data_IF_479821639805
#
_entry.id   IF_479821639805
#
_cell.length_a   1.000
_cell.length_b   1.000
_cell.length_c   1.000
_cell.angle_alpha   90.00
_cell.angle_beta   90.00
_cell.angle_gamma   90.00
#
_symmetry.space_group_name_H-M   'P 1'
#
loop_
_entity.id
_entity.type
_entity.pdbx_description
1 polymer ?
#
# COMPACT_ATOMS: atom_id res chain seq x y z
N UNK A 1 -0.01 14.73 -20.69
CA UNK A 1 0.85 14.91 -19.83
C UNK A 1 0.43 15.88 -19.11
N UNK A 2 0.82 15.60 -17.96
CA UNK A 2 1.10 17.09 -16.85
C UNK A 2 1.89 17.91 -17.25
N UNK A 3 1.43 19.21 -17.92
CA UNK A 3 3.07 20.13 -17.75
C UNK A 3 3.73 20.46 -16.48
N UNK A 4 4.72 19.79 -16.32
CA UNK A 4 5.25 19.93 -14.86
C UNK A 4 6.36 20.86 -15.10
N UNK A 5 6.53 21.50 -14.12
CA UNK A 5 7.67 22.14 -13.65
C UNK A 5 8.52 21.68 -12.44
N UNK A 6 9.91 20.97 -12.80
CA UNK A 6 10.71 20.40 -11.95
C UNK A 6 11.88 21.18 -11.37
N UNK A 7 12.13 21.46 -9.94
CA UNK A 7 13.46 22.34 -9.50
C UNK A 7 13.73 21.16 -8.20
N UNK A 8 14.81 21.57 -8.00
CA UNK A 8 15.88 20.85 -6.81
C UNK A 8 16.15 22.00 -5.51
N UNK A 9 15.90 21.86 -4.56
CA UNK A 9 16.47 22.15 -3.87
C UNK A 9 17.12 21.89 -2.70
N UNK A 10 17.82 22.49 -1.30
CA UNK A 10 18.81 22.06 -0.69
C UNK A 10 19.03 22.17 0.82
N UNK A 11 18.15 21.43 1.60
CA UNK A 11 17.90 21.36 2.69
C UNK A 11 18.91 21.14 3.75
N UNK A 12 18.63 22.01 5.08
CA UNK A 12 19.05 21.57 6.01
C UNK A 12 18.06 20.76 7.16
N UNK A 13 18.75 20.71 8.13
CA UNK A 13 17.94 20.10 9.28
C UNK A 13 16.86 20.67 9.67
N UNK A 14 16.92 21.50 9.75
CA UNK A 14 15.71 22.65 10.47
C UNK A 14 14.94 22.70 8.89
N UNK A 15 15.00 22.68 8.12
CA UNK A 15 14.31 22.71 6.83
C UNK A 15 13.51 21.15 6.84
N UNK A 16 14.04 20.39 6.98
CA UNK A 16 13.82 19.15 7.06
C UNK A 16 12.62 18.85 7.90
N UNK A 17 13.08 19.36 9.11
CA UNK A 17 12.14 19.24 10.33
C UNK A 17 10.89 19.74 9.72
N UNK A 18 11.08 21.38 9.07
CA UNK A 18 9.62 21.78 8.71
C UNK A 18 8.46 21.04 7.64
N UNK A 19 9.75 20.67 6.68
CA UNK A 19 9.01 19.66 6.00
C UNK A 19 8.37 18.78 6.46
N UNK A 20 8.46 17.73 7.22
CA UNK A 20 7.97 16.81 8.12
C UNK A 20 6.87 17.43 9.13
N UNK A 21 7.25 18.14 9.73
CA UNK A 21 5.85 18.88 10.28
C UNK A 21 4.52 18.99 9.21
N UNK A 22 4.81 19.38 7.89
CA UNK A 22 4.22 20.20 7.18
C UNK A 22 3.95 18.56 6.05
N UNK A 23 4.18 17.83 6.61
CA UNK A 23 3.78 15.91 5.67
C UNK A 23 4.51 16.42 4.06
N UNK A 24 5.59 17.39 3.93
CA UNK A 24 6.70 17.47 3.02
C UNK A 24 5.46 18.49 1.78
N UNK A 25 4.04 18.77 2.11
CA UNK A 25 3.57 19.39 1.25
C UNK A 25 3.38 20.43 1.20
N UNK A 26 5.02 21.31 2.18
CA UNK A 26 4.92 22.89 1.94
C UNK A 26 6.54 23.00 2.18
N UNK A 27 7.29 23.72 1.15
CA UNK A 27 8.29 24.22 1.50
C UNK A 27 8.47 25.44 2.82
N UNK A 28 9.58 25.08 3.02
CA UNK A 28 9.73 25.96 4.10
C UNK A 28 10.22 27.43 3.93
N UNK A 29 9.83 28.66 4.42
CA UNK A 29 9.87 30.07 4.53
C UNK A 29 11.18 30.68 5.05
N UNK A 30 12.13 30.00 3.83
CA UNK A 30 13.70 31.09 3.96
C UNK A 30 14.44 31.12 2.99
N UNK A 31 14.93 31.73 2.68
CA UNK A 31 16.26 31.22 1.40
C UNK A 31 17.43 30.33 1.54
N UNK A 32 15.99 29.03 0.46
CA UNK A 32 16.92 27.95 0.44
C UNK A 32 16.94 27.72 -0.90
N UNK A 33 18.33 27.34 -1.17
CA UNK A 33 18.69 27.37 -2.59
C UNK A 33 18.07 26.03 -3.20
N UNK A 34 17.90 26.31 -4.97
CA UNK A 34 17.40 26.01 -5.40
C UNK A 34 18.04 26.16 -6.90
N UNK A 35 17.94 25.05 -7.86
CA UNK A 35 17.89 24.85 -9.26
C UNK A 35 17.02 24.32 -10.37
N UNK A 36 16.92 24.33 -10.88
CA UNK A 36 16.15 23.78 -12.40
C UNK A 36 16.82 22.71 -12.68
N UNK A 37 18.34 22.24 -12.64
CA UNK A 37 19.00 21.20 -13.17
C UNK A 37 19.45 20.85 -11.22
N UNK A 38 19.39 19.48 -11.62
CA UNK A 38 20.03 18.55 -10.59
C UNK A 38 21.58 18.49 -10.29
N UNK A 39 22.12 18.83 -11.53
CA UNK A 39 23.56 18.55 -11.29
C UNK A 39 24.10 19.93 -10.75
N UNK A 40 23.22 21.19 -10.99
CA UNK A 40 23.93 22.40 -10.06
C UNK A 40 23.41 22.56 -8.98
N UNK A 41 22.43 21.83 -8.27
CA UNK A 41 21.97 22.10 -6.90
C UNK A 41 22.89 20.62 -6.09
N UNK A 42 23.34 19.48 -6.90
CA UNK A 42 25.07 18.73 -6.14
C UNK A 42 25.81 19.38 -6.22
N UNK A 43 26.25 20.08 -7.26
CA UNK A 43 27.48 20.53 -7.21
C UNK A 43 27.86 21.99 -5.90
N UNK A 44 26.57 22.41 -5.60
CA UNK A 44 26.64 23.48 -4.83
C UNK A 44 26.41 22.65 -3.41
N UNK A 45 25.83 21.48 -2.92
CA UNK A 45 25.96 20.62 -1.99
C UNK A 45 27.42 20.59 -1.38
N UNK A 46 27.98 19.69 -2.64
CA UNK A 46 29.43 18.89 -2.28
C UNK A 46 30.50 20.53 -2.44
N UNK A 47 30.35 21.61 -2.86
CA UNK A 47 30.76 22.89 -2.43
C UNK A 47 30.78 23.03 -0.57
N UNK A 48 29.38 22.85 -0.33
CA UNK A 48 28.99 23.40 0.92
C UNK A 48 29.48 22.41 1.76
N UNK A 49 29.41 20.89 1.58
CA UNK A 49 30.00 20.35 2.43
C UNK A 49 31.23 20.29 2.97
N UNK A 50 32.12 20.79 2.04
CA UNK A 50 33.58 20.70 1.51
C UNK A 50 33.30 22.00 2.68
N UNK A 51 32.87 23.17 3.30
CA UNK A 51 33.03 24.07 4.21
C UNK A 51 32.34 23.62 5.80
N UNK A 52 31.62 22.88 5.87
CA UNK A 52 30.87 22.79 6.65
C UNK A 52 30.68 21.85 7.19
N UNK A 53 30.48 21.03 8.48
CA UNK A 53 29.93 19.83 9.18
C UNK A 53 28.79 19.78 9.04
N UNK A 54 27.67 19.93 8.49
CA UNK A 54 26.26 19.83 8.60
C UNK A 54 26.25 18.67 7.69
N UNK A 55 25.26 17.91 7.79
CA UNK A 55 24.41 17.10 6.99
C UNK A 55 23.09 17.88 5.76
N UNK A 56 23.21 17.93 4.53
CA UNK A 56 22.54 18.12 3.99
C UNK A 56 21.19 17.07 2.82
N UNK A 57 20.26 17.55 2.52
CA UNK A 57 19.56 16.57 2.21
C UNK A 57 18.91 17.92 0.32
N UNK A 58 19.44 17.09 -0.40
CA UNK A 58 18.75 17.57 -1.71
C UNK A 58 17.20 16.81 -1.42
N UNK A 59 16.34 17.37 -2.47
CA UNK A 59 14.58 17.12 -2.78
C UNK A 59 14.58 17.79 -4.09
N UNK A 60 13.44 17.41 -4.54
CA UNK A 60 12.73 17.34 -5.76
C UNK A 60 11.56 17.82 -5.58
N UNK A 61 10.91 19.29 -5.99
CA UNK A 61 9.61 19.41 -6.13
C UNK A 61 9.30 19.60 -7.01
N UNK A 62 8.38 19.70 -7.33
CA UNK A 62 7.18 19.09 -8.79
C UNK A 62 5.78 20.23 -9.09
N UNK A 63 6.02 21.09 -9.74
CA UNK A 63 4.99 22.37 -9.94
C UNK A 63 3.80 22.07 -10.85
N UNK A 64 3.09 22.45 -11.11
CA UNK A 64 1.86 22.56 -12.02
C UNK A 64 2.50 23.50 -13.02
N UNK A 65 2.50 23.61 -14.29
CA UNK A 65 3.18 24.58 -15.42
C UNK A 65 2.34 25.63 -15.26
N UNK A 66 0.94 25.78 -15.55
CA UNK A 66 0.26 27.08 -15.35
C UNK A 66 -0.25 27.65 -14.25
N UNK A 67 -0.19 27.09 -13.59
CA UNK A 67 -0.04 27.63 -11.53
C UNK A 67 1.21 27.98 -11.58
N UNK A 68 2.19 27.53 -12.09
CA UNK A 68 4.15 28.27 -11.27
C UNK A 68 3.82 29.72 -12.56
N UNK A 69 3.36 29.43 -13.81
CA UNK A 69 3.50 30.43 -14.58
C UNK A 69 3.09 31.44 -14.49
N UNK A 70 1.46 31.76 -13.41
CA UNK A 70 1.16 32.43 -13.25
C UNK A 70 2.03 33.46 -11.98
N UNK A 71 2.67 32.86 -11.36
CA UNK A 71 3.97 33.00 -10.58
C UNK A 71 4.82 33.88 -11.15
N UNK A 72 5.18 33.80 -12.52
CA UNK A 72 6.43 34.26 -13.01
C UNK A 72 6.04 35.88 -13.76
N UNK A 73 4.73 35.46 -14.36
CA UNK A 73 3.96 37.03 -14.61
C UNK A 73 3.42 37.93 -13.76
N UNK A 74 3.40 37.40 -12.80
CA UNK A 74 2.73 39.04 -11.89
C UNK A 74 4.20 39.58 -11.03
N UNK A 75 5.33 38.88 -11.49
CA UNK A 75 6.41 39.31 -10.64
C UNK A 75 7.83 39.52 -11.76
N UNK A 76 7.40 40.14 -12.32
CA UNK A 76 8.68 40.36 -13.91
C UNK A 76 9.76 40.60 -13.51
N UNK A 77 9.92 41.17 -12.05
CA UNK A 77 11.12 42.04 -11.74
C UNK A 77 11.98 40.98 -10.82
N UNK A 78 11.50 39.45 -10.77
CA UNK A 78 12.53 38.97 -10.08
C UNK A 78 12.73 37.61 -11.24
N UNK A 79 13.96 38.02 -11.56
CA UNK A 79 14.45 37.17 -12.33
C UNK A 79 15.05 36.03 -11.72
N UNK A 80 14.15 34.44 -12.28
CA UNK A 80 14.50 33.26 -11.80
C UNK A 80 15.78 33.07 -12.66
N UNK A 81 16.57 33.59 -12.30
CA UNK A 81 18.10 33.07 -12.75
C UNK A 81 18.46 31.89 -12.47
N UNK A 82 19.25 30.65 -12.85
CA UNK A 82 19.66 29.66 -11.90
C UNK A 82 20.63 30.09 -10.95
N UNK A 83 20.64 29.31 -9.77
CA UNK A 83 20.72 28.97 -8.47
C UNK A 83 20.78 30.47 -7.76
N UNK A 84 19.56 30.45 -7.46
CA UNK A 84 18.80 31.77 -6.06
C UNK A 84 18.34 31.21 -4.84
N UNK A 85 17.84 31.67 -3.84
CA UNK A 85 17.15 31.52 -2.87
C UNK A 85 15.75 32.16 -2.64
N UNK A 86 15.20 31.45 -2.51
CA UNK A 86 13.31 31.94 -2.59
C UNK A 86 12.84 32.75 -1.87
N UNK A 87 12.31 34.20 -2.10
CA UNK A 87 11.85 34.54 -0.89
C UNK A 87 10.57 34.15 0.15
N UNK A 88 9.87 34.78 0.55
CA UNK A 88 8.35 34.67 1.54
C UNK A 88 7.67 34.62 0.11
N UNK A 89 7.09 35.40 0.27
CA UNK A 89 6.16 35.32 -0.72
C UNK A 89 6.31 34.75 -1.99
N UNK A 90 7.42 34.32 -2.81
CA UNK A 90 7.46 33.44 -3.47
C UNK A 90 7.55 31.87 -3.33
N UNK A 91 7.61 31.36 -2.48
CA UNK A 91 7.21 30.46 -1.75
C UNK A 91 6.35 30.09 -1.42
N UNK A 92 5.24 30.85 -0.88
CA UNK A 92 4.01 30.38 -0.32
C UNK A 92 3.04 30.13 -1.54
N UNK A 93 3.56 30.93 -2.84
CA UNK A 93 2.64 30.71 -4.08
C UNK A 93 3.20 29.35 -4.84
N UNK A 94 4.69 28.83 -4.72
CA UNK A 94 5.19 27.80 -5.20
C UNK A 94 4.42 26.81 -4.30
N UNK A 95 4.48 26.99 -2.75
CA UNK A 95 3.65 25.58 -2.37
C UNK A 95 1.76 25.88 -2.91
N UNK A 96 1.35 26.57 -3.53
CA UNK A 96 0.24 26.17 -4.07
C UNK A 96 -0.12 25.26 -5.82
N UNK A 97 1.42 25.65 -5.99
CA UNK A 97 1.77 24.99 -7.35
C UNK A 97 2.60 23.78 -6.95
N UNK A 98 2.37 23.21 -6.11
CA UNK A 98 3.33 21.75 -5.78
C UNK A 98 1.94 20.62 -6.00
N UNK A 99 2.24 19.96 -7.19
CA UNK A 99 1.21 18.44 -7.69
C UNK A 99 1.40 17.36 -6.23
N UNK A 100 2.23 17.34 -5.48
CA UNK A 100 2.41 16.37 -4.97
C UNK A 100 3.58 16.46 -3.72
N UNK A 101 3.53 16.04 -2.60
CA UNK A 101 5.01 16.17 -1.83
C UNK A 101 6.32 16.43 -2.55
N UNK A 102 7.00 17.66 -1.76
CA UNK A 102 8.47 17.15 -2.05
C UNK A 102 9.07 15.72 -1.71
N UNK A 103 9.69 15.27 -2.79
CA UNK A 103 10.70 13.51 -3.25
C UNK A 103 11.62 14.00 -2.35
N UNK A 104 12.68 13.82 -1.24
CA UNK A 104 13.81 13.15 -1.00
C UNK A 104 14.58 12.78 -2.16
N UNK A 105 15.83 13.45 -2.19
CA UNK A 105 16.39 13.02 -3.41
C UNK A 105 17.85 12.21 -3.22
N UNK A 106 19.08 12.70 -2.23
CA UNK A 106 20.30 12.76 -1.82
C UNK A 106 20.42 13.10 -0.72
N UNK A 107 21.70 12.88 0.14
CA UNK A 107 22.37 13.03 0.95
C UNK A 107 23.87 13.92 1.20
N UNK A 108 24.16 14.60 2.04
CA UNK A 108 25.33 15.26 2.04
C UNK A 108 26.04 15.19 3.23
N UNK A 109 27.36 15.45 3.28
CA UNK A 109 27.85 15.50 4.60
C UNK A 109 29.15 14.37 4.80
N UNK A 110 29.89 15.58 5.57
CA UNK A 110 31.34 14.86 6.06
C UNK A 110 31.58 13.57 7.46
N UNK A 111 31.03 14.25 8.54
CA UNK A 111 30.43 13.82 9.90
C UNK A 111 29.52 13.44 9.74
N UNK A 112 28.88 11.97 9.92
CA UNK A 112 27.41 11.21 10.25
C UNK A 112 27.63 11.35 11.63
N UNK A 113 27.96 11.48 12.58
CA UNK A 113 27.96 10.74 13.87
C UNK A 113 27.95 12.02 14.55
N UNK A 114 28.20 13.02 14.86
CA UNK A 114 27.40 14.15 16.05
C UNK A 114 26.32 15.12 15.67
N UNK A 115 25.20 14.88 16.96
CA UNK A 115 24.29 16.15 16.93
C UNK A 115 23.12 16.09 16.30
N UNK A 116 22.76 16.01 15.18
CA UNK A 116 21.86 15.78 13.87
C UNK A 116 21.34 14.81 13.20
N UNK A 117 22.45 13.57 13.36
CA UNK A 117 21.80 12.39 12.50
C UNK A 117 20.34 11.42 13.03
N UNK A 118 20.71 11.59 14.50
CA UNK A 118 19.61 10.54 14.66
C UNK A 118 17.73 11.53 14.10
N UNK A 119 18.34 13.04 14.57
CA UNK A 119 16.63 13.13 13.96
C UNK A 119 16.59 13.46 12.95
N UNK A 120 17.58 13.47 11.59
CA UNK A 120 17.52 12.84 10.40
C UNK A 120 17.25 11.75 9.99
N UNK A 121 17.85 10.81 10.87
CA UNK A 121 17.35 9.37 10.35
C UNK A 121 16.13 9.08 10.67
N UNK A 122 15.23 9.67 11.71
CA UNK A 122 13.74 9.21 12.15
C UNK A 122 12.90 10.14 10.77
N UNK A 123 13.53 11.43 10.67
CA UNK A 123 12.64 11.66 9.61
C UNK A 123 12.33 11.07 8.35
N UNK A 124 13.48 10.74 7.68
CA UNK A 124 13.97 9.72 6.39
C UNK A 124 13.39 8.32 7.14
N UNK A 125 13.23 7.64 7.96
CA UNK A 125 12.91 6.43 7.95
C UNK A 125 11.14 6.63 7.96
N UNK A 126 10.62 7.61 8.68
CA UNK A 126 9.01 8.14 8.50
C UNK A 126 8.77 7.92 7.22
N UNK A 127 9.63 9.45 6.03
CA UNK A 127 9.22 9.13 5.21
C UNK A 127 9.49 7.76 4.18
N UNK A 128 10.18 6.96 4.47
CA UNK A 128 10.63 5.94 3.58
C UNK A 128 9.21 4.94 4.28
N UNK A 129 8.65 4.77 5.27
CA UNK A 129 7.58 3.82 5.42
C UNK A 129 6.63 4.90 4.96
N UNK A 130 5.99 5.81 5.08
CA UNK A 130 5.29 6.38 4.20
C UNK A 130 5.50 5.91 2.83
N UNK A 131 6.60 6.08 2.14
CA UNK A 131 6.78 5.87 0.74
C UNK A 131 6.19 4.29 0.26
N UNK A 132 6.75 3.28 1.19
CA UNK A 132 6.41 2.31 1.08
C UNK A 132 4.87 1.76 0.87
N UNK A 133 4.22 2.50 2.02
CA UNK A 133 2.85 2.18 2.42
C UNK A 133 1.92 2.76 1.26
N UNK A 134 2.21 4.13 0.75
CA UNK A 134 1.56 4.25 -0.58
C UNK A 134 1.99 3.62 -1.32
N UNK A 135 2.75 3.20 -1.89
CA UNK A 135 3.19 2.01 -2.78
C UNK A 135 2.16 0.83 -2.75
N UNK A 136 2.27 0.50 -1.98
CA UNK A 136 1.89 -1.18 -1.23
C UNK A 136 0.35 -0.79 -1.27
N UNK A 137 -0.02 0.01 -1.26
CA UNK A 137 -1.78 0.10 -0.99
C UNK A 137 -2.34 0.52 -2.69
N UNK A 138 -1.62 1.01 -2.87
CA UNK A 138 -1.72 1.32 -4.69
C UNK A 138 -2.20 0.00 -5.73
N UNK A 139 -0.81 -1.14 -5.06
CA UNK A 139 -1.01 -2.09 -5.49
C UNK A 139 -1.79 -3.46 -4.98
N UNK A 140 -2.55 -3.14 -3.70
CA UNK A 140 -3.07 -3.75 -2.95
C UNK A 140 -4.30 -3.88 -3.13
N UNK A 141 -4.98 -2.53 -3.71
CA UNK A 141 -6.19 -1.43 -4.38
C UNK A 141 -6.84 -2.06 -5.20
N UNK A 142 -7.67 -2.28 -5.72
CA UNK A 142 -8.20 -1.93 -7.10
C UNK A 142 -9.08 -0.56 -7.44
N UNK A 143 -9.32 0.43 -6.87
CA UNK A 143 -9.70 1.63 -6.97
C UNK A 143 -8.30 2.47 -6.95
N UNK A 144 -6.95 2.48 -6.99
CA UNK A 144 -5.97 2.97 -7.00
C UNK A 144 -5.79 4.56 -6.79
N UNK A 145 -6.79 4.70 -5.76
CA UNK A 145 -6.53 5.80 -5.25
C UNK A 145 -4.78 6.23 -4.10
N UNK A 146 -4.23 7.02 -5.08
CA UNK A 146 -3.17 7.21 -4.94
C UNK A 146 -3.77 8.22 -3.21
N UNK A 147 -2.86 7.49 -2.05
CA UNK A 147 -3.02 7.83 -0.79
C UNK A 147 -2.12 9.50 -0.78
N UNK A 148 -3.32 10.54 -0.45
CA UNK A 148 -2.71 11.58 -0.03
C UNK A 148 -1.46 12.15 0.99
N UNK A 149 -0.65 12.70 1.15
CA UNK A 149 0.48 13.05 1.89
C UNK A 149 0.54 13.16 3.31
N UNK A 150 -0.62 13.70 3.26
CA UNK A 150 -1.63 13.53 4.90
C UNK A 150 -2.21 12.58 5.24
N UNK A 151 -2.48 11.61 4.56
CA UNK A 151 -3.54 10.29 5.38
C UNK A 151 -2.78 9.91 6.45
N UNK A 152 -1.71 9.68 6.82
CA UNK A 152 -1.17 9.06 7.99
C UNK A 152 -0.94 9.68 9.19
N UNK A 153 -1.04 11.61 9.36
CA UNK A 153 -1.68 12.21 10.07
C UNK A 153 -2.71 11.56 10.78
N UNK A 154 -2.33 11.26 12.25
CA UNK A 154 -3.20 11.09 13.27
C UNK A 154 -3.65 12.79 13.25
N UNK A 155 -4.91 13.07 12.47
CA UNK A 155 -6.09 13.43 12.99
C UNK A 155 -6.27 13.80 14.45
N UNK A 156 -5.50 15.24 14.51
CA UNK A 156 -5.94 15.27 16.19
C UNK A 156 -7.51 14.58 16.61
N UNK A 157 -7.81 13.49 16.97
CA UNK A 157 -8.72 13.26 17.31
C UNK A 157 -9.56 14.35 18.15
N UNK A 158 -10.20 14.75 17.64
CA UNK A 158 -11.66 15.66 18.04
C UNK A 158 -12.05 14.99 19.68
N UNK A 159 -10.93 15.36 20.39
CA UNK A 159 -11.16 14.61 22.00
C UNK A 159 -12.43 15.17 22.30
N UNK A 160 -13.64 14.08 21.85
CA UNK A 160 -15.03 14.01 22.33
C UNK A 160 -14.98 13.99 23.50
N UNK A 161 -15.02 14.79 24.72
CA UNK A 161 -15.42 15.10 25.52
C UNK A 161 -15.99 14.34 26.00
N UNK A 162 -15.26 12.82 26.69
CA UNK A 162 -16.29 11.84 27.23
C UNK A 162 -17.40 12.37 27.37
N UNK A 163 -18.89 12.11 27.18
CA UNK A 163 -19.34 12.48 27.92
C UNK A 163 -19.74 11.99 29.11
N UNK A 164 -20.13 13.19 29.80
CA UNK A 164 -20.59 12.87 31.48
C UNK A 164 -21.73 12.02 31.76
N UNK A 165 -21.06 10.76 31.40
CA UNK A 165 -22.40 9.79 32.25
C UNK A 165 -21.96 8.90 33.28
N UNK A 166 -23.30 8.89 34.01
CA UNK A 166 -23.03 8.45 35.64
C UNK A 166 -22.62 6.85 35.18
N UNK A 167 -21.95 6.12 35.93
CA UNK A 167 -21.55 5.27 35.51
C UNK A 167 -22.42 3.90 35.86
N UNK A 168 -24.46 4.24 35.91
CA UNK A 168 -25.12 3.45 36.03
C UNK A 168 -26.06 4.12 34.27
N UNK A 169 -25.70 4.94 33.87
CA UNK A 169 -25.91 5.34 32.15
C UNK A 169 -25.24 4.44 32.00
N UNK A 170 -23.94 4.96 31.88
CA UNK A 170 -22.48 3.67 30.46
C UNK A 170 -22.84 2.52 31.30
N UNK A 171 -23.29 1.71 32.04
CA UNK A 171 -24.10 0.06 32.57
C UNK A 171 -25.34 -0.01 31.82
N UNK A 172 -26.03 0.46 31.76
CA UNK A 172 -27.22 0.47 31.27
C UNK A 172 -27.47 0.39 29.82
N UNK A 173 -26.27 1.23 29.37
CA UNK A 173 -26.25 1.53 27.77
C UNK A 173 -25.40 -0.19 27.42
N UNK A 174 -23.95 -0.52 27.73
CA UNK A 174 -23.71 -1.77 27.79
C UNK A 174 -24.81 -2.76 27.94
N UNK A 175 -25.36 -2.76 28.48
CA UNK A 175 -26.69 -4.17 28.93
C UNK A 175 -27.22 -4.25 27.98
N UNK A 176 -28.10 -2.84 27.40
CA UNK A 176 -28.83 -2.28 26.15
C UNK A 176 -27.98 -3.30 24.87
N UNK A 177 -26.86 -2.70 24.83
CA UNK A 177 -26.06 -2.97 23.41
C UNK A 177 -25.82 -4.42 23.66
N UNK A 178 -25.47 -5.19 24.21
CA UNK A 178 -25.25 -6.65 24.88
C UNK A 178 -26.45 -7.36 24.26
N UNK A 179 -27.43 -6.84 24.63
CA UNK A 179 -28.97 -7.70 24.67
C UNK A 179 -29.29 -7.59 23.21
N UNK A 180 -29.27 -6.41 22.59
CA UNK A 180 -29.37 -6.19 21.27
C UNK A 180 -28.00 -6.95 19.94
N UNK A 181 -27.59 -6.98 20.62
CA UNK A 181 -26.24 -8.06 19.62
C UNK A 181 -26.29 -9.28 19.81
N UNK A 182 -27.15 -10.03 21.16
CA UNK A 182 -27.15 -11.16 21.44
C UNK A 182 -28.53 -11.22 20.64
N UNK A 183 -29.74 -10.52 20.53
CA UNK A 183 -30.82 -10.82 19.38
C UNK A 183 -30.15 -10.68 17.81
N UNK A 184 -29.32 -10.10 17.36
CA UNK A 184 -28.98 -10.15 15.84
C UNK A 184 -27.95 -11.07 16.09
N UNK A 185 -26.92 -11.49 16.66
CA UNK A 185 -26.13 -12.81 16.74
C UNK A 185 -27.39 -14.09 16.38
N UNK A 186 -28.14 -14.44 17.33
CA UNK A 186 -28.95 -15.22 17.08
C UNK A 186 -29.74 -15.36 16.11
N UNK A 187 -30.64 -14.43 15.65
CA UNK A 187 -30.71 -14.56 14.14
C UNK A 187 -30.09 -14.38 12.96
N UNK A 188 -28.75 -13.95 12.94
CA UNK A 188 -27.70 -14.63 11.95
C UNK A 188 -27.94 -16.10 12.28
N UNK A 189 -27.28 -16.38 13.43
CA UNK A 189 -27.10 -17.95 13.14
C UNK A 189 -28.30 -18.86 13.22
N UNK A 190 -29.52 -18.70 13.34
CA UNK A 190 -30.82 -19.48 13.00
C UNK A 190 -30.96 -19.15 11.51
N UNK A 191 -30.22 -17.91 10.69
CA UNK A 191 -30.13 -18.05 9.45
C UNK A 191 -29.52 -18.82 8.88
N UNK A 192 -28.04 -18.73 9.15
CA UNK A 192 -26.85 -19.29 8.93
C UNK A 192 -26.95 -21.19 8.47
N UNK A 193 -27.23 -21.62 9.82
CA UNK A 193 -28.10 -23.14 10.31
C UNK A 193 -28.87 -23.55 9.09
N UNK A 194 -29.46 -22.97 7.88
CA UNK A 194 -30.25 -23.04 6.74
C UNK A 194 -29.43 -23.12 5.68
N UNK A 195 -28.37 -22.51 5.25
CA UNK A 195 -27.18 -22.69 4.35
C UNK A 195 -26.35 -23.92 4.09
N UNK A 196 -26.72 -24.58 2.88
CA UNK A 196 -25.91 -25.73 2.81
C UNK A 196 -24.72 -26.43 2.23
N UNK A 197 -24.35 -24.55 1.45
CA UNK A 197 -23.61 -24.41 0.10
C UNK A 197 -23.26 -23.27 0.42
N UNK A 198 -21.58 -23.21 0.04
CA UNK A 198 -20.61 -22.51 0.25
C UNK A 198 -21.41 -21.06 -1.01
N UNK A 199 -22.45 -21.31 -1.71
CA UNK A 199 -22.77 -20.31 -2.77
C UNK A 199 -23.86 -19.42 -2.09
N UNK A 200 -25.17 -20.93 -1.21
CA UNK A 200 -26.09 -19.82 -0.29
C UNK A 200 -25.50 -18.94 0.46
N UNK A 201 -23.88 -19.52 1.33
CA UNK A 201 -23.64 -18.44 2.15
C UNK A 201 -22.60 -17.52 1.77
N UNK A 202 -22.43 -17.56 0.30
CA UNK A 202 -21.90 -16.01 0.15
C UNK A 202 -23.39 -15.12 -0.59
N UNK A 203 -24.29 -15.91 -1.00
CA UNK A 203 -25.68 -15.14 -1.53
C UNK A 203 -26.37 -14.14 -0.09
N UNK A 204 -26.08 -14.81 1.28
CA UNK A 204 -26.62 -14.56 2.43
C UNK A 204 -26.11 -13.27 2.40
N UNK A 205 -24.51 -13.78 2.67
CA UNK A 205 -23.48 -12.17 2.98
C UNK A 205 -23.42 -11.18 1.92
N UNK A 206 -23.96 -11.31 0.75
CA UNK A 206 -24.15 -10.10 0.00
C UNK A 206 -25.38 -9.60 -0.07
N UNK A 207 -26.27 -10.44 -0.02
CA UNK A 207 -27.81 -9.84 0.49
C UNK A 207 -28.56 -9.49 1.59
N UNK A 208 -27.84 -9.63 2.87
CA UNK A 208 -28.60 -9.58 4.11
C UNK A 208 -27.68 -9.47 5.23
N UNK A 209 -26.27 -9.12 5.01
CA UNK A 209 -25.04 -9.51 6.28
C UNK A 209 -24.47 -8.15 5.84
N UNK A 210 -24.07 -7.86 4.51
CA UNK A 210 -22.58 -6.98 4.60
C UNK A 210 -23.23 -5.79 4.33
N UNK A 211 -22.33 -4.80 5.06
CA UNK A 211 -23.12 -3.52 4.79
C UNK A 211 -22.33 -3.24 2.69
N UNK A 212 -23.20 -2.53 2.54
CA UNK A 212 -22.77 -1.31 1.21
C UNK A 212 -21.19 -1.33 1.07
N UNK A 213 -20.42 -0.73 2.15
CA UNK A 213 -19.41 -0.30 2.79
C UNK A 213 -18.41 -1.58 2.69
N UNK A 214 -18.80 -2.76 3.26
CA UNK A 214 -18.26 -3.63 3.44
C UNK A 214 -18.15 -4.40 2.05
N UNK A 215 -19.01 -4.66 1.61
CA UNK A 215 -19.09 -5.36 0.14
C UNK A 215 -18.08 -4.50 -0.52
N UNK A 216 -17.38 -2.72 -0.90
CA UNK A 216 -16.80 -2.22 -1.52
C UNK A 216 -15.53 -2.60 -0.74
N UNK A 217 -15.34 -2.14 -0.08
CA UNK A 217 -14.21 -2.89 0.98
C UNK A 217 -13.59 -4.48 -0.02
N UNK A 218 -14.36 -5.22 -0.06
CA UNK A 218 -14.19 -6.95 -0.20
C UNK A 218 -13.77 -6.60 -1.83
N UNK A 219 -14.74 -5.56 -2.24
CA UNK A 219 -14.31 -5.54 -4.03
C UNK A 219 -12.70 -4.95 -4.36
N UNK A 220 -12.40 -3.73 -3.73
CA UNK A 220 -11.59 -3.17 -3.63
C UNK A 220 -9.89 -4.01 -3.65
N UNK A 221 -10.01 -4.83 -2.94
CA UNK A 221 -9.00 -5.94 -2.58
C UNK A 221 -8.71 -6.42 -4.06
N UNK A 222 -7.20 -5.69 -4.10
CA UNK A 222 -6.63 -6.21 -5.60
C UNK A 222 -6.06 -7.70 -5.59
N UNK A 223 -5.94 -8.39 -7.04
CA UNK A 223 -5.16 -9.70 -7.05
C UNK A 223 -3.49 -9.56 -6.32
N UNK A 224 -3.52 -8.51 -6.48
CA UNK A 224 -1.81 -8.48 -5.64
C UNK A 224 -1.94 -8.36 -4.13
N UNK A 225 -2.48 -8.03 -3.45
CA UNK A 225 -3.72 -8.65 -2.17
C UNK A 225 -3.69 -10.33 -1.38
N UNK A 226 -4.61 -10.51 -2.26
CA UNK A 226 -4.98 -11.39 -2.53
C UNK A 226 -3.95 -13.06 -2.64
N UNK A 227 -2.96 -12.63 -3.70
CA UNK A 227 -2.06 -13.65 -3.76
C UNK A 227 -0.68 -13.06 -2.96
N UNK A 228 -0.29 -12.02 -2.15
CA UNK A 228 0.59 -11.70 -1.57
C UNK A 228 1.12 -12.73 -0.38
N UNK A 229 1.99 -13.36 -0.27
CA UNK A 229 2.64 -14.79 0.98
C UNK A 229 2.92 -14.04 1.70
N UNK A 230 3.53 -12.65 1.94
CA UNK A 230 4.14 -11.89 2.70
C UNK A 230 3.51 -10.62 3.59
N UNK A 231 2.75 -9.77 2.78
CA UNK A 231 1.95 -9.05 3.99
C UNK A 231 0.73 -9.11 3.29
N UNK A 232 -0.12 -9.74 2.61
CA UNK A 232 -1.20 -9.45 1.75
C UNK A 232 -2.93 -9.24 2.07
N UNK A 233 -3.59 -9.45 1.75
CA UNK A 233 -5.65 -9.44 2.38
C UNK A 233 -5.62 -10.44 4.17
N UNK A 234 -3.84 -10.18 4.39
CA UNK A 234 -4.02 -11.52 5.74
C UNK A 234 -5.12 -10.77 6.71
N UNK A 235 -4.55 -9.54 6.66
CA UNK A 235 -4.82 -8.69 8.28
C UNK A 235 -6.68 -8.68 8.08
N UNK A 236 -6.71 -8.39 6.81
CA UNK A 236 -8.81 -8.83 6.71
C UNK A 236 -8.86 -10.39 6.46
N UNK A 237 -8.11 -11.30 6.24
CA UNK A 237 -8.38 -12.39 6.25
C UNK A 237 -8.73 -12.74 7.65
N UNK A 238 -8.14 -12.55 8.82
CA UNK A 238 -8.01 -12.98 9.45
C UNK A 238 -9.21 -12.60 10.83
N UNK A 239 -9.54 -10.99 10.70
CA UNK A 239 -10.74 -10.39 11.20
C UNK A 239 -11.96 -11.24 10.20
N UNK A 240 -12.08 -11.13 9.15
CA UNK A 240 -13.25 -11.58 8.31
C UNK A 240 -13.08 -12.92 8.59
N UNK A 241 -12.33 -14.01 8.31
CA UNK A 241 -12.52 -15.20 9.14
C UNK A 241 -13.21 -15.98 10.10
N UNK A 242 -12.25 -14.72 11.07
CA UNK A 242 -13.40 -15.05 12.51
C UNK A 242 -14.76 -14.56 12.73
N UNK A 243 -15.16 -13.83 11.62
CA UNK A 243 -16.00 -13.03 11.53
C UNK A 243 -17.16 -14.51 11.29
N UNK A 244 -16.44 -14.49 9.89
CA UNK A 244 -17.25 -16.36 9.40
C UNK A 244 -17.41 -17.70 9.92
N UNK A 245 -16.25 -17.99 10.48
CA UNK A 245 -16.31 -18.68 11.64
C UNK A 245 -17.06 -18.64 12.49
N UNK A 246 -17.37 -17.52 13.15
CA UNK A 246 -18.31 -17.62 14.27
C UNK A 246 -19.86 -17.32 13.53
N UNK A 247 -20.52 -17.26 12.26
CA UNK A 247 -21.90 -17.21 11.89
C UNK A 247 -22.11 -18.33 11.12
N UNK A 248 -21.10 -19.12 10.69
CA UNK A 248 -21.26 -20.40 9.88
C UNK A 248 -20.85 -21.25 10.58
N UNK A 249 -19.76 -21.37 11.60
CA UNK A 249 -19.63 -22.68 12.08
C UNK A 249 -19.62 -22.77 13.43
N UNK A 250 -19.48 -21.81 14.61
CA UNK A 250 -19.52 -21.76 16.15
C UNK A 250 -21.04 -22.05 16.27
N UNK A 251 -20.73 -23.43 17.00
CA UNK A 251 -22.28 -23.76 17.39
C UNK A 251 -23.22 -23.92 16.38
N UNK A 252 -22.88 -24.18 15.34
CA UNK A 252 -23.66 -23.98 13.76
C UNK A 252 -23.54 -25.90 13.38
N UNK A 253 -23.95 -27.11 13.51
CA UNK A 253 -23.75 -28.39 13.35
C UNK A 253 -24.24 -28.59 11.70
N UNK A 254 -23.92 -27.42 10.72
CA UNK A 254 -24.67 -28.29 9.38
C UNK A 254 -24.49 -28.52 8.39
N UNK A 255 -24.32 -30.42 8.85
CA UNK A 255 -23.36 -31.27 7.98
C UNK A 255 -23.65 -31.30 6.65
N UNK A 256 -24.48 -30.51 6.02
CA UNK A 256 -24.75 -30.59 4.56
C UNK A 256 -23.65 -29.59 4.15
N UNK A 257 -23.79 -28.11 4.69
CA UNK A 257 -22.39 -27.26 4.43
C UNK A 257 -20.80 -27.85 4.65
N UNK A 258 -20.79 -28.64 5.45
CA UNK A 258 -19.40 -29.15 5.48
C UNK A 258 -18.99 -30.19 4.81
N UNK A 259 -20.08 -30.60 4.01
CA UNK A 259 -20.08 -32.12 3.23
C UNK A 259 -19.75 -31.28 2.12
N UNK A 260 -20.58 -30.05 2.18
CA UNK A 260 -20.09 -29.02 0.51
C UNK A 260 -18.62 -28.56 0.26
N UNK A 261 -18.37 -27.67 1.28
CA UNK A 261 -16.89 -27.19 1.51
C UNK A 261 -15.95 -28.25 1.65
N UNK A 262 -15.91 -29.71 1.75
CA UNK A 262 -15.22 -30.53 1.69
C UNK A 262 -15.35 -30.95 0.19
N UNK A 263 -15.80 -31.06 -0.71
CA UNK A 263 -16.24 -31.21 -1.95
C UNK A 263 -15.89 -29.81 -3.07
N UNK A 264 -16.36 -28.48 -2.50
CA UNK A 264 -15.55 -27.70 -3.21
C UNK A 264 -14.27 -27.25 -3.34
N UNK A 265 -14.20 -27.48 -4.38
CA UNK A 265 -12.51 -27.65 -5.20
C UNK A 265 -12.11 -26.22 -4.40
N UNK A 266 -11.45 -26.15 -3.71
CA UNK A 266 -10.60 -24.44 -3.28
C UNK A 266 -9.71 -24.38 -5.09
N UNK A 267 -10.10 -23.68 -5.64
CA UNK A 267 -9.19 -23.20 -6.45
C UNK A 267 -7.47 -22.96 -6.21
N UNK A 268 -7.66 -22.45 -5.47
CA UNK A 268 -6.28 -21.83 -4.75
C UNK A 268 -6.04 -22.18 -3.39
N UNK A 269 -6.65 -22.34 -2.19
CA UNK A 269 -6.15 -21.99 -0.86
C UNK A 269 -4.89 -23.51 0.05
N UNK A 270 -4.33 -23.02 0.38
CA UNK A 270 -3.66 -23.93 1.58
C UNK A 270 -4.44 -23.46 2.92
N UNK A 271 -4.58 -22.54 2.91
CA UNK A 271 -5.42 -22.10 4.13
C UNK A 271 -7.07 -21.76 3.88
N UNK A 272 -7.51 -22.98 4.31
CA UNK A 272 -9.01 -22.84 3.88
C UNK A 272 -9.65 -22.38 5.78
N UNK A 273 -8.66 -21.65 5.57
CA UNK A 273 -9.08 -21.93 7.63
C UNK A 273 -9.37 -23.04 8.28
N UNK A 274 -9.35 -23.19 9.22
CA UNK A 274 -9.72 -24.37 10.38
C UNK A 274 -10.74 -24.97 10.32
N UNK A 275 -11.72 -24.25 9.53
CA UNK A 275 -13.52 -24.64 9.22
C UNK A 275 -13.91 -24.70 7.78
N UNK A 276 -13.61 -24.03 6.57
CA UNK A 276 -13.55 -23.71 5.76
C UNK A 276 -14.04 -22.18 5.23
N UNK A 277 -13.50 -21.54 6.16
CA UNK A 277 -14.14 -19.65 6.17
C UNK A 277 -12.94 -19.19 5.03
N UNK A 278 -12.27 -19.98 4.46
CA UNK A 278 -11.20 -19.04 3.70
C UNK A 278 -11.66 -19.72 2.06
N UNK A 279 -12.76 -20.31 2.15
CA UNK A 279 -13.35 -21.52 0.88
C UNK A 279 -14.48 -20.07 0.92
N UNK A 280 -15.50 -19.87 1.84
CA UNK A 280 -16.22 -18.94 1.45
C UNK A 280 -16.22 -17.50 1.50
N UNK A 281 -14.99 -16.74 2.15
CA UNK A 281 -14.05 -16.16 1.33
C UNK A 281 -13.73 -15.63 0.40
N UNK A 282 -12.99 -16.45 -0.34
CA UNK A 282 -12.67 -16.96 -1.52
C UNK A 282 -13.85 -16.75 -2.47
N UNK A 283 -14.87 -17.51 -2.94
CA UNK A 283 -15.69 -17.65 -3.52
C UNK A 283 -16.62 -16.10 -2.86
N UNK A 284 -16.76 -15.39 -2.14
CA UNK A 284 -17.08 -13.77 -1.69
C UNK A 284 -16.74 -13.41 -2.58
N UNK A 285 -15.05 -12.86 -2.85
CA UNK A 285 -14.53 -12.06 -2.97
C UNK A 285 -14.55 -12.80 -4.90
N UNK A 286 -14.31 -13.76 -5.31
CA UNK A 286 -14.21 -14.23 -6.91
C UNK A 286 -16.06 -13.66 -7.69
N UNK A 287 -17.30 -13.96 -6.43
CA UNK A 287 -18.67 -13.60 -7.19
C UNK A 287 -18.58 -12.29 -6.97
N UNK A 288 -18.10 -11.35 -6.16
CA UNK A 288 -17.94 -10.00 -6.14
C UNK A 288 -17.20 -8.99 -7.27
N UNK A 289 -16.19 -9.82 -7.96
CA UNK A 289 -15.50 -9.28 -8.90
C UNK A 289 -15.64 -9.46 -9.70
N UNK A 290 -16.66 -10.99 -9.99
CA UNK A 290 -16.51 -11.67 -11.22
C UNK A 290 -15.48 -12.15 -11.80
N UNK A 291 -14.74 -12.70 -11.11
CA UNK A 291 -13.72 -13.77 -11.24
C UNK A 291 -13.72 -15.40 -11.33
N UNK A 292 -14.45 -15.64 -11.93
CA UNK A 292 -14.37 -16.98 -12.11
C UNK A 292 -13.44 -17.74 -12.75
N UNK A 293 -13.15 -18.93 -12.93
CA UNK A 293 -12.30 -19.29 -13.61
C UNK A 293 -12.44 -19.89 -14.57
N UNK A 294 -12.14 -19.80 -16.13
CA UNK A 294 -12.33 -20.30 -17.18
C UNK A 294 -11.84 -21.67 -17.37
N UNK A 295 -12.61 -21.73 -18.89
CA UNK A 295 -13.02 -23.62 -18.67
C UNK A 295 -11.18 -24.35 -18.94
N UNK A 296 -10.69 -23.06 -20.16
CA UNK A 296 -9.36 -23.64 -20.16
C UNK A 296 -8.21 -23.45 -19.46
N UNK A 297 -8.29 -22.62 -18.31
CA UNK A 297 -7.27 -22.56 -16.79
C UNK A 297 -7.98 -23.92 -16.04
N UNK A 298 -8.80 -24.27 -15.78
CA UNK A 298 -9.66 -25.31 -15.34
C UNK A 298 -9.15 -26.30 -15.54
N UNK A 299 -8.92 -26.67 -16.86
CA UNK A 299 -8.30 -28.20 -18.10
C UNK A 299 -6.42 -28.31 -17.44
N UNK A 300 -6.01 -26.68 -17.51
CA UNK A 300 -4.26 -26.57 -17.28
C UNK A 300 -4.27 -26.77 -15.96
N UNK A 301 -5.26 -26.35 -14.92
CA UNK A 301 -4.98 -26.57 -13.53
C UNK A 301 -5.50 -28.24 -13.13
N UNK A 302 -6.28 -28.90 -13.88
CA UNK A 302 -6.21 -30.29 -13.70
C UNK A 302 -4.99 -30.88 -14.24
N UNK A 303 -4.58 -30.67 -15.16
CA UNK A 303 -3.34 -31.21 -16.01
C UNK A 303 -2.28 -31.34 -14.98
N UNK A 304 -2.37 -29.93 -14.04
CA UNK A 304 -0.88 -29.77 -13.65
C UNK A 304 -1.17 -30.52 -11.97
N UNK A 305 -2.12 -30.48 -11.73
CA UNK A 305 -2.54 -31.45 -10.04
C UNK A 305 -2.54 -32.87 -10.56
N UNK A 306 -2.42 -33.24 -11.69
CA UNK A 306 -2.07 -34.58 -12.19
C UNK A 306 -0.55 -35.01 -12.12
N UNK A 307 0.24 -34.09 -12.50
CA UNK A 307 2.03 -33.86 -12.68
C UNK A 307 2.33 -33.96 -10.80
N UNK A 308 1.57 -32.98 -10.18
CA UNK A 308 1.89 -32.77 -9.13
C UNK A 308 1.95 -34.30 -7.80
N UNK A 309 0.86 -35.15 -8.63
CA UNK A 309 0.68 -36.55 -7.70
C UNK A 309 2.23 -37.61 -8.42
N UNK A 310 2.94 -37.22 -9.15
CA UNK A 310 3.87 -38.18 -9.51
C UNK A 310 5.40 -37.74 -9.40
N UNK A 311 4.96 -35.81 -8.89
CA UNK A 311 6.30 -35.14 -8.96
C UNK A 311 7.03 -35.13 -7.34
N UNK A 312 7.84 -35.50 -6.99
CA UNK A 312 8.78 -35.10 -5.90
C UNK A 312 9.92 -34.03 -4.95
N UNK A 313 10.11 -33.53 -6.32
CA UNK A 313 10.96 -32.77 -6.00
C UNK A 313 10.16 -31.20 -5.57
N UNK A 314 10.80 -30.85 -4.24
CA UNK A 314 10.05 -29.63 -3.42
C UNK A 314 9.86 -28.30 -4.28
N UNK A 315 11.09 -28.02 -4.63
CA UNK A 315 11.14 -27.33 -6.19
C UNK A 315 10.18 -26.65 -6.78
N UNK A 316 10.37 -27.86 -7.64
CA UNK A 316 8.90 -28.13 -9.02
C UNK A 316 7.60 -27.82 -8.25
N UNK A 317 7.46 -28.62 -6.73
CA UNK A 317 5.96 -28.26 -6.15
C UNK A 317 5.79 -26.75 -6.27
N UNK A 318 6.40 -25.77 -5.73
CA UNK A 318 5.82 -24.51 -5.33
C UNK A 318 6.62 -23.85 -6.37
N UNK A 319 6.60 -23.84 -7.74
CA UNK A 319 6.66 -23.24 -9.49
C UNK A 319 4.93 -23.70 -9.39
N UNK A 320 4.64 -25.26 -10.02
CA UNK A 320 3.74 -25.65 -10.00
C UNK A 320 2.08 -24.82 -9.25
N UNK A 321 2.65 -24.87 -7.65
CA UNK A 321 1.63 -24.46 -6.91
C UNK A 321 1.17 -23.05 -7.19
N UNK A 322 1.83 -21.74 -7.61
CA UNK A 322 2.10 -20.69 -8.16
C UNK A 322 1.55 -20.67 -9.20
N UNK A 323 1.97 -20.98 -10.21
CA UNK A 323 0.88 -21.57 -11.47
C UNK A 323 -0.73 -21.36 -11.55
N UNK A 324 -0.60 -22.68 -10.37
CA UNK A 324 -1.95 -22.97 -10.14
C UNK A 324 -2.82 -22.10 -9.96
N UNK A 325 -2.25 -21.09 -8.79
CA UNK A 325 -3.07 -20.57 -8.12
C UNK A 325 -3.05 -18.99 -8.99
N UNK A 326 -2.43 -18.69 -9.87
CA UNK A 326 -2.54 -17.65 -10.73
C UNK A 326 -3.31 -18.04 -12.11
N UNK A 327 -3.69 -19.07 -12.48
CA UNK A 327 -4.10 -19.62 -13.21
C UNK A 327 -5.60 -19.69 -12.77
N UNK A 328 -5.74 -19.99 -11.63
CA UNK A 328 -7.70 -19.67 -11.03
C UNK A 328 -7.96 -18.45 -10.99
N UNK A 329 -7.15 -17.53 -11.26
CA UNK A 329 -7.49 -15.76 -11.26
C UNK A 329 -7.29 -15.40 -12.87
N UNK A 330 -6.74 -16.14 -13.63
CA UNK A 330 -7.05 -15.83 -14.92
C UNK A 330 -5.40 -15.41 -15.21
N UNK A 331 -4.82 -15.62 -14.78
CA UNK A 331 -3.49 -15.16 -15.22
C UNK A 331 -3.10 -15.18 -16.70
N UNK A 332 -2.55 -14.93 -17.56
CA UNK A 332 -1.77 -15.41 -18.68
C UNK A 332 -0.36 -16.33 -18.69
N UNK A 333 -0.15 -16.95 -19.64
CA UNK A 333 1.22 -17.89 -18.82
C UNK A 333 1.94 -16.44 -19.06
N UNK A 334 1.81 -15.87 -19.79
CA UNK A 334 3.26 -14.55 -20.02
C UNK A 334 3.05 -13.88 -18.71
N UNK A 335 2.51 -13.52 -17.83
CA UNK A 335 2.24 -13.02 -16.98
C UNK A 335 2.49 -13.28 -15.47
N UNK A 336 2.66 -15.41 -15.92
CA UNK A 336 2.86 -16.42 -14.65
C UNK A 336 4.37 -16.72 -15.04
N UNK A 337 4.89 -16.41 -16.06
CA UNK A 337 6.05 -17.23 -16.63
C UNK A 337 7.03 -15.32 -15.97
N UNK A 338 6.43 -14.19 -16.49
CA UNK A 338 7.21 -13.07 -15.82
C UNK A 338 7.49 -13.35 -14.05
N UNK A 339 5.71 -13.23 -13.63
CA UNK A 339 6.29 -13.49 -12.04
C UNK A 339 7.00 -14.26 -11.97
N UNK A 340 7.11 -15.55 -11.95
CA UNK A 340 8.41 -16.74 -11.57
C UNK A 340 9.45 -16.28 -12.21
N UNK A 341 9.75 -15.54 -12.79
CA UNK A 341 11.24 -15.23 -13.00
C UNK A 341 11.21 -14.11 -12.47
N UNK A 342 10.45 -13.26 -11.85
CA UNK A 342 10.98 -12.31 -10.97
C UNK A 342 11.00 -13.34 -9.41
N UNK A 343 10.51 -14.33 -9.44
CA UNK A 343 10.31 -15.11 -7.85
C UNK A 343 11.96 -15.71 -7.81
N UNK A 344 12.59 -16.33 -8.80
CA UNK A 344 13.81 -16.72 -9.06
C UNK A 344 14.62 -16.05 -8.68
N UNK A 345 14.31 -14.86 -9.24
CA UNK A 345 15.91 -13.38 -9.03
C UNK A 345 15.44 -13.12 -7.74
N UNK A 346 14.38 -12.73 -6.92
CA UNK A 346 14.45 -12.49 -5.34
C UNK A 346 15.03 -13.79 -4.41
N UNK A 347 14.88 -14.69 -5.30
CA UNK A 347 15.72 -16.01 -4.19
C UNK A 347 17.13 -15.69 -4.14
N UNK A 348 17.57 -15.47 -5.51
CA UNK A 348 18.87 -15.43 -5.81
C UNK A 348 19.83 -14.33 -5.51
N UNK A 349 19.04 -12.96 -5.43
CA UNK A 349 19.71 -11.68 -5.69
C UNK A 349 19.27 -10.76 -4.21
N UNK A 350 19.56 -11.46 -2.79
CA UNK A 350 18.66 -10.59 -1.96
C UNK A 350 19.14 -9.29 -1.47
N UNK A 351 20.17 -8.91 -2.04
CA UNK A 351 20.16 -6.56 -2.54
C UNK A 351 19.06 -6.57 -2.94
N UNK A 352 18.90 -6.84 -4.25
CA UNK A 352 17.55 -6.55 -5.01
C UNK A 352 16.27 -6.92 -4.27
N UNK A 353 16.50 -7.91 -3.30
CA UNK A 353 14.44 -8.77 -3.04
C UNK A 353 13.59 -7.91 -3.15
N UNK A 354 13.63 -6.73 -2.44
CA UNK A 354 12.16 -5.79 -2.35
C UNK A 354 11.86 -5.21 -3.64
N UNK A 355 13.07 -5.07 -4.85
CA UNK A 355 12.80 -4.54 -6.13
C UNK A 355 12.00 -5.22 -6.74
N UNK A 356 12.24 -6.79 -6.49
CA UNK A 356 11.68 -7.90 -7.35
C UNK A 356 10.02 -8.04 -6.63
N UNK A 357 9.99 -8.37 -5.43
CA UNK A 357 9.00 -8.07 -4.85
C UNK A 357 8.24 -7.00 -5.04
N UNK A 358 8.28 -6.00 -5.36
CA UNK A 358 7.29 -5.11 -5.75
C UNK A 358 6.87 -4.86 -7.44
N UNK A 359 7.52 -5.39 -8.09
CA UNK A 359 7.22 -5.79 -9.47
C UNK A 359 6.52 -7.55 -9.54
N UNK A 360 6.83 -8.17 -8.95
CA UNK A 360 5.86 -9.34 -8.89
C UNK A 360 4.76 -9.12 -8.38
N UNK A 361 4.36 -8.14 -7.55
CA UNK A 361 3.00 -7.90 -7.05
C UNK A 361 2.79 -6.52 -8.20
N UNK A 362 3.41 -6.23 -8.89
CA UNK A 362 3.18 -4.82 -10.48
C UNK A 362 2.54 -6.20 -11.20
N UNK A 363 2.79 -7.46 -11.15
CA UNK A 363 2.25 -8.08 -12.44
C UNK A 363 0.98 -8.42 -11.64
N UNK A 364 1.08 -8.88 -10.72
CA UNK A 364 -0.34 -9.40 -9.65
C UNK A 364 -1.53 -8.33 -9.91
N UNK A 365 -0.99 -7.41 -9.80
CA UNK A 365 -1.97 -5.96 -9.73
C UNK A 365 -2.77 -5.78 -11.12
N UNK A 366 -2.05 -6.33 -12.04
CA UNK A 366 -2.86 -6.16 -13.38
C UNK A 366 -3.11 -4.69 -13.73
N UNK A 367 -2.12 -3.90 -13.70
CA UNK A 367 -1.55 -2.39 -14.23
C UNK A 367 -1.80 -2.35 -15.58
N UNK A 368 -2.48 -1.12 -15.74
CA UNK A 368 -2.73 -0.99 -17.19
C UNK A 368 -1.26 0.73 -17.61
N UNK A 369 -1.28 1.05 -18.34
CA UNK A 369 0.04 1.82 -18.95
C UNK A 369 0.20 2.93 -18.52
N UNK A 370 -1.37 3.57 -17.71
CA UNK A 370 -1.20 5.13 -16.61
C UNK A 370 -1.04 4.61 -15.42
N UNK A 371 -1.79 3.53 -14.94
CA UNK A 371 -1.08 2.90 -13.70
C UNK A 371 0.43 2.23 -13.63
N UNK A 372 0.65 1.81 -14.68
CA UNK A 372 2.29 1.49 -14.53
C UNK A 372 3.11 2.22 -14.24
N UNK A 373 2.67 3.76 -14.96
CA UNK A 373 3.69 4.79 -14.90
C UNK A 373 3.36 4.90 -13.30
N UNK A 374 2.43 5.28 -12.79
CA UNK A 374 2.42 5.44 -11.29
C UNK A 374 3.08 4.38 -10.46
N UNK A 375 3.24 3.77 -10.55
CA UNK A 375 3.65 2.60 -9.92
C UNK A 375 5.34 2.61 -9.80
N UNK A 376 5.54 3.12 -11.29
CA UNK A 376 7.08 3.17 -11.37
C UNK A 376 7.45 4.53 -10.95
N UNK A 377 6.90 5.75 -10.37
CA UNK A 377 6.90 6.79 -10.22
C UNK A 377 6.87 6.10 -8.51
N UNK A 378 5.95 5.71 -7.78
CA UNK A 378 5.79 5.36 -6.38
C UNK A 378 7.29 4.31 -5.95
N UNK A 379 7.49 3.78 -6.55
CA UNK A 379 8.92 2.69 -7.04
C UNK A 379 9.80 4.00 -6.57
N UNK A 380 10.31 4.43 -7.57
CA UNK A 380 11.27 5.60 -7.16
C UNK A 380 11.30 6.16 -5.97
N UNK A 381 10.05 6.72 -5.91
CA UNK A 381 10.30 7.69 -4.79
C UNK A 381 10.53 6.89 -3.35
N UNK A 382 10.38 5.87 -3.28
CA UNK A 382 10.56 4.61 -2.10
C UNK A 382 12.27 4.42 -1.95
N UNK A 383 12.15 3.55 -3.06
CA UNK A 383 13.99 3.40 -3.27
C UNK A 383 15.22 4.75 -3.15
N UNK A 384 14.62 5.99 -3.67
CA UNK A 384 15.65 7.11 -3.64
C UNK A 384 15.43 6.99 -1.70
N UNK A 385 14.22 7.06 -1.34
CA UNK A 385 14.42 7.32 0.11
C UNK A 385 15.21 6.42 1.11
N UNK A 386 15.47 5.10 0.59
CA UNK A 386 15.77 4.24 0.86
C UNK A 386 17.45 4.12 0.65
N UNK A 387 17.70 4.35 -0.73
CA UNK A 387 19.19 4.42 -0.74
C UNK A 387 19.50 5.85 -0.06
N UNK A 388 19.15 7.05 0.19
CA UNK A 388 19.18 7.69 1.46
C UNK A 388 19.92 7.01 2.94
N UNK A 389 18.57 6.58 3.23
CA UNK A 389 18.79 5.67 4.72
C UNK A 389 19.98 4.57 4.66
N UNK A 390 20.38 3.96 3.67
CA UNK A 390 21.24 3.37 3.27
C UNK A 390 22.37 3.78 3.88
N UNK A 391 22.32 4.86 2.96
CA UNK A 391 23.31 6.28 3.35
C UNK A 391 24.24 6.54 4.80
N UNK A 392 23.03 6.96 5.11
CA UNK A 392 22.81 7.57 6.66
C UNK A 392 23.25 6.36 7.30
N UNK A 393 23.32 5.20 7.28
CA UNK A 393 23.45 3.46 7.95
C UNK A 393 24.59 3.25 7.84
N UNK A 394 25.64 3.64 6.46
CA UNK A 394 27.02 2.66 5.98
C UNK A 394 27.31 3.61 6.33
N UNK A 395 27.42 4.68 6.73
CA UNK A 395 28.72 6.09 7.34
C UNK A 395 29.35 5.56 8.03
N UNK A 396 29.93 4.25 8.45
CA UNK A 396 30.91 3.89 9.24
C UNK A 396 32.20 3.97 8.74
#
# INVERSE_FOLDING_TARGET
MRNTVTFYILLTLKDLQFLAENSFTKLPFNEIPFAFKKEEIIQFAEKVKGATHRIFITAKAECNTDRFNDYKISFLDESLTESKRFSQVTTERINYSLLDKVKLDDVFGKNIEETNHSEIKTIIEDEMYFSERRMEIFLETDSREIILPDFFKEDAEEKQEPGDFSDEEVRQQIEKTLAEEEISLKKIKNKTRTLNTVEEAVDYLIREDLSPKAIGQIKDISYAARLDSLKGDFGFHFGFGMYLRNIFFHGNNNQELYKDLEKYQPHVLFNHGEFGEGIIYDALWRKLNNCKTTKENNKSIHEIREQLKTETDADSFWILDIKIRMLSYNFSNEEIEKYLDLESKSDHDKDNFYEYYYQQKAVLAKLNDEERKTFETLKQDYFNVRKIMDKLTNTR
#
